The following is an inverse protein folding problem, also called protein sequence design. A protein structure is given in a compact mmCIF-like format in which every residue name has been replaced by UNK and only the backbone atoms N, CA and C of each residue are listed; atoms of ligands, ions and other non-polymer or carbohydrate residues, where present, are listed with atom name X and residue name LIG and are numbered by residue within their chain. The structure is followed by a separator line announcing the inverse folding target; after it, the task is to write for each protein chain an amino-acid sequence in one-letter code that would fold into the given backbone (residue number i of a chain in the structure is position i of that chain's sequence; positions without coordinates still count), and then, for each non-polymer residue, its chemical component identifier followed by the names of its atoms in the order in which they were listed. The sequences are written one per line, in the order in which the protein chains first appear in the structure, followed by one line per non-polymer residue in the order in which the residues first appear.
data_IF_041438267134
#
_entry.id   IF_041438267134
#
_cell.length_a   1.000
_cell.length_b   1.000
_cell.length_c   1.000
_cell.angle_alpha   90.00
_cell.angle_beta   90.00
_cell.angle_gamma   90.00
#
_symmetry.space_group_name_H-M   'P 1'
#
loop_
_entity.id
_entity.type
_entity.pdbx_description
1 polymer ?
#
# COMPACT_ATOMS: atom_id res chain seq x y z
N UNK A 1 -17.58 -46.81 13.71
CA UNK A 1 -16.62 -46.59 12.72
C UNK A 1 -17.35 -45.53 12.26
N UNK A 2 -18.60 -45.25 12.02
CA UNK A 2 -19.44 -44.26 11.30
C UNK A 2 -19.41 -42.62 11.91
N UNK A 3 -19.45 -42.91 13.08
CA UNK A 3 -19.19 -42.18 14.11
C UNK A 3 -17.76 -41.38 13.99
N UNK A 4 -16.64 -41.64 13.95
CA UNK A 4 -15.48 -41.83 13.54
C UNK A 4 -15.37 -40.58 12.43
N UNK A 5 -16.03 -41.61 11.08
CA UNK A 5 -15.62 -40.86 10.02
C UNK A 5 -16.35 -39.75 9.96
N UNK A 6 -17.75 -39.28 10.65
CA UNK A 6 -17.93 -38.00 11.04
C UNK A 6 -17.71 -36.91 11.88
N UNK A 7 -16.63 -37.55 13.36
CA UNK A 7 -15.91 -36.43 13.55
C UNK A 7 -14.73 -35.96 12.44
N UNK A 8 -14.06 -36.93 12.03
CA UNK A 8 -13.09 -36.89 11.11
C UNK A 8 -13.61 -35.89 9.89
N UNK A 9 -14.77 -36.22 9.29
CA UNK A 9 -15.11 -35.09 8.17
C UNK A 9 -15.33 -33.70 8.74
N UNK A 10 -16.05 -33.21 10.44
CA UNK A 10 -16.34 -32.46 10.91
C UNK A 10 -15.12 -31.45 10.81
N UNK A 11 -14.28 -32.31 11.48
CA UNK A 11 -12.67 -31.65 11.64
C UNK A 11 -11.75 -30.67 10.41
N UNK A 12 -11.86 -31.93 9.27
CA UNK A 12 -11.57 -30.98 8.59
C UNK A 12 -12.37 -29.73 7.67
N UNK A 13 -13.49 -29.58 7.80
CA UNK A 13 -14.67 -28.90 7.34
C UNK A 13 -14.14 -27.71 7.95
N UNK A 14 -14.43 -27.59 9.38
CA UNK A 14 -13.75 -26.87 10.11
C UNK A 14 -12.41 -26.13 9.53
N UNK A 15 -11.61 -26.99 9.89
CA UNK A 15 -10.29 -26.58 9.56
C UNK A 15 -9.79 -25.68 7.90
N UNK A 16 -10.75 -26.20 6.63
CA UNK A 16 -10.99 -25.57 5.58
C UNK A 16 -11.51 -24.06 5.88
N UNK A 17 -13.23 -24.10 6.60
CA UNK A 17 -13.00 -22.87 6.87
C UNK A 17 -12.59 -21.75 7.55
N UNK A 18 -11.77 -22.52 8.62
CA UNK A 18 -10.81 -21.37 9.41
C UNK A 18 -9.99 -20.87 8.25
N UNK A 19 -8.93 -21.84 7.22
CA UNK A 19 -7.89 -21.80 6.55
C UNK A 19 -8.65 -20.69 5.64
N UNK A 20 -9.81 -20.95 4.92
CA UNK A 20 -11.11 -19.89 4.09
C UNK A 20 -11.31 -18.62 4.64
N UNK A 21 -11.44 -18.42 5.87
CA UNK A 21 -11.39 -17.07 6.73
C UNK A 21 -10.43 -16.20 6.97
N UNK A 22 -9.29 -16.88 7.62
CA UNK A 22 -7.36 -16.65 7.28
C UNK A 22 -7.29 -15.97 5.88
N UNK A 23 -7.64 -16.92 4.97
CA UNK A 23 -7.80 -15.92 3.26
C UNK A 23 -8.31 -14.94 2.85
N UNK A 24 -9.27 -14.70 3.56
CA UNK A 24 -10.72 -13.43 2.84
C UNK A 24 -9.52 -12.41 4.22
N UNK A 25 -9.85 -12.83 5.53
CA UNK A 25 -8.45 -11.65 6.08
C UNK A 25 -7.45 -11.39 5.60
N UNK A 26 -6.86 -11.67 5.17
CA UNK A 26 -5.13 -11.54 4.65
C UNK A 26 -5.57 -11.03 3.25
N UNK A 27 -6.11 -11.60 2.47
CA UNK A 27 -5.96 -11.44 0.40
C UNK A 27 -7.31 -10.48 0.07
N UNK A 28 -8.04 -10.53 1.25
CA UNK A 28 -9.49 -9.88 0.46
C UNK A 28 -9.52 -8.20 0.53
N UNK A 29 -8.89 -7.94 -0.49
CA UNK A 29 -9.52 -6.29 -1.07
C UNK A 29 -10.45 -5.59 0.13
N UNK A 30 -9.92 -4.72 1.06
CA UNK A 30 -10.80 -3.88 1.72
C UNK A 30 -10.75 -2.44 1.73
N UNK A 31 -12.07 -1.58 0.61
CA UNK A 31 -11.53 -0.40 0.93
C UNK A 31 -10.64 0.30 2.11
N UNK A 32 -9.76 1.64 1.51
CA UNK A 32 -9.11 2.14 2.76
C UNK A 32 -10.01 2.89 3.09
N UNK A 33 -9.99 3.00 4.59
CA UNK A 33 -10.84 3.80 5.35
C UNK A 33 -10.36 5.39 5.61
N UNK A 34 -8.79 5.37 4.67
CA UNK A 34 -8.49 7.07 4.38
C UNK A 34 -8.71 7.56 3.33
N UNK A 35 -9.25 6.50 2.28
CA UNK A 35 -8.88 7.32 0.93
C UNK A 35 -9.28 8.46 0.66
N UNK A 36 -10.49 8.87 1.06
CA UNK A 36 -11.70 9.92 1.48
C UNK A 36 -11.04 10.76 2.50
N UNK A 37 -10.17 10.73 2.99
CA UNK A 37 -9.10 12.20 3.65
C UNK A 37 -8.12 12.97 2.78
N UNK A 38 -7.96 14.05 3.24
CA UNK A 38 -7.99 15.37 2.62
C UNK A 38 -6.13 14.58 2.78
N UNK A 39 -5.39 14.09 4.32
CA UNK A 39 -4.30 13.40 4.36
C UNK A 39 -4.50 12.18 5.24
N UNK A 40 -4.29 11.47 4.28
CA UNK A 40 -4.71 9.74 4.56
C UNK A 40 -3.72 9.49 5.75
N UNK A 41 -3.30 9.87 6.61
CA UNK A 41 -2.35 9.72 7.61
C UNK A 41 -3.55 8.81 9.03
N UNK A 42 -2.44 7.42 9.52
CA UNK A 42 -2.80 6.68 10.28
C UNK A 42 -3.59 7.46 11.40
N UNK A 43 -4.45 7.27 12.39
CA UNK A 43 -4.94 7.85 13.51
C UNK A 43 -4.03 6.94 14.31
N UNK A 44 -3.52 7.25 15.34
CA UNK A 44 -2.62 6.59 16.73
C UNK A 44 -1.68 7.48 17.61
N UNK A 45 -1.72 7.29 18.44
CA UNK A 45 -0.60 7.77 19.23
C UNK A 45 0.92 8.42 18.57
N UNK A 46 1.39 7.01 17.78
CA UNK A 46 2.59 7.20 17.66
C UNK A 46 2.80 8.06 16.55
N UNK A 47 1.52 8.82 15.66
CA UNK A 47 1.40 8.98 14.44
C UNK A 47 0.95 10.80 14.44
N UNK A 48 0.76 10.93 15.86
CA UNK A 48 0.31 12.28 16.31
C UNK A 48 1.46 13.34 16.31
N UNK A 49 2.53 13.22 16.65
CA UNK A 49 3.26 14.47 17.07
C UNK A 49 3.50 14.66 15.57
N UNK A 50 3.98 13.82 14.54
CA UNK A 50 4.57 14.09 13.59
C UNK A 50 3.76 14.38 12.12
N UNK A 51 2.14 14.08 13.07
CA UNK A 51 0.97 14.85 11.73
C UNK A 51 1.20 15.87 10.64
N UNK A 52 2.04 17.31 11.32
CA UNK A 52 1.60 18.38 10.66
C UNK A 52 2.66 18.21 9.95
N UNK A 53 4.11 17.53 9.82
CA UNK A 53 4.93 17.28 9.36
C UNK A 53 4.87 16.60 8.53
N UNK A 54 3.72 15.22 8.14
CA UNK A 54 3.47 14.25 7.30
C UNK A 54 2.31 15.21 6.50
N UNK A 55 1.54 15.71 6.60
CA UNK A 55 0.46 16.58 6.24
C UNK A 55 0.99 17.62 5.20
N UNK A 56 2.35 18.16 5.60
CA UNK A 56 3.31 19.07 4.72
C UNK A 56 4.45 18.53 3.50
N UNK A 57 4.81 16.96 3.87
CA UNK A 57 5.47 16.56 3.27
C UNK A 57 3.93 16.21 2.09
N UNK A 58 2.70 15.35 2.02
CA UNK A 58 1.86 14.83 1.39
C UNK A 58 1.71 16.55 0.49
N UNK A 59 1.62 17.52 1.34
CA UNK A 59 0.98 19.04 0.25
C UNK A 59 2.35 19.39 -0.56
N UNK A 60 3.48 19.12 -0.44
CA UNK A 60 4.99 19.24 -0.97
C UNK A 60 4.70 18.08 -1.91
N UNK A 61 4.82 17.14 -1.64
CA UNK A 61 4.64 15.81 -3.05
C UNK A 61 3.31 15.95 -4.37
N UNK A 62 2.39 16.67 -3.60
CA UNK A 62 1.16 16.80 -4.06
C UNK A 62 1.65 18.24 -5.32
N UNK A 63 2.22 18.91 -4.96
CA UNK A 63 2.78 20.16 -5.61
C UNK A 63 3.72 19.96 -7.21
N UNK A 64 4.05 18.83 -7.08
CA UNK A 64 5.79 17.94 -7.86
C UNK A 64 4.98 17.57 -9.14
N UNK A 65 5.25 17.87 -9.88
CA UNK A 65 4.87 17.56 -11.67
C UNK A 65 4.99 15.59 -11.64
N UNK A 66 4.01 15.08 -11.84
CA UNK A 66 3.93 13.81 -11.85
C UNK A 66 3.19 13.46 -12.40
N UNK A 67 4.39 12.23 -13.20
CA UNK A 67 3.39 11.07 -14.68
C UNK A 67 2.71 9.62 -14.25
N UNK A 68 2.18 9.40 -14.07
CA UNK A 68 1.07 8.51 -13.93
C UNK A 68 1.14 7.59 -14.89
N UNK A 69 1.21 6.12 -14.75
CA UNK A 69 1.02 5.31 -15.62
C UNK A 69 0.52 4.03 -15.04
N UNK A 70 -0.27 2.97 -15.86
CA UNK A 70 -0.34 1.84 -15.56
C UNK A 70 0.02 0.78 -16.81
N UNK A 71 0.19 -0.11 -15.76
CA UNK A 71 1.02 -1.60 -16.76
C UNK A 71 0.04 -2.65 -16.21
N UNK A 72 -0.37 -3.60 -17.69
CA UNK A 72 -0.68 -4.77 -17.02
C UNK A 72 0.07 -6.09 -16.69
N UNK A 73 0.18 -6.71 -15.39
CA UNK A 73 1.10 -7.59 -15.07
C UNK A 73 0.74 -8.51 -16.20
N UNK A 74 1.18 -9.88 -16.14
CA UNK A 74 1.62 -11.52 -16.44
C UNK A 74 -0.34 -11.94 -16.60
N UNK A 75 -0.35 -11.34 -15.17
CA UNK A 75 -1.46 -12.24 -14.86
C UNK A 75 -2.82 -11.57 -14.88
N UNK A 76 -2.89 -10.15 -15.68
CA UNK A 76 -3.89 -9.37 -15.74
C UNK A 76 -4.34 -8.39 -14.94
N UNK A 77 -3.55 -8.20 -13.87
CA UNK A 77 -3.45 -7.12 -12.91
C UNK A 77 -3.18 -5.75 -13.57
N UNK A 78 -4.01 -4.75 -12.76
CA UNK A 78 -3.98 -3.22 -13.78
C UNK A 78 -2.82 -2.78 -12.47
N UNK A 79 -1.40 -2.34 -13.00
CA UNK A 79 -0.19 -1.98 -11.71
C UNK A 79 -0.61 -0.44 -11.79
N UNK A 80 -0.50 0.55 -11.06
CA UNK A 80 -0.78 2.22 -11.35
C UNK A 80 0.69 2.60 -10.42
N UNK A 81 1.27 3.53 -11.14
CA UNK A 81 2.57 3.85 -10.51
C UNK A 81 2.47 5.41 -10.86
N UNK A 82 3.41 6.20 -10.24
CA UNK A 82 3.28 7.86 -9.97
C UNK A 82 5.08 8.11 -10.36
N UNK A 83 5.84 8.39 -11.38
CA UNK A 83 6.82 9.41 -11.63
C UNK A 83 6.68 10.36 -11.34
N UNK A 84 7.98 10.42 -10.55
CA UNK A 84 8.54 12.23 -10.38
C UNK A 84 9.74 12.15 -10.94
N UNK A 85 10.14 13.28 -11.52
CA UNK A 85 10.89 13.43 -12.19
C UNK A 85 12.20 14.20 -11.66
N UNK A 86 13.38 14.59 -11.16
CA UNK A 86 14.08 15.57 -10.49
C UNK A 86 14.89 15.79 -11.82
N UNK A 87 15.03 15.27 -12.22
CA UNK A 87 16.13 15.80 -13.23
C UNK A 87 16.57 14.46 -14.53
N UNK A 88 16.57 14.54 -16.07
CA UNK A 88 16.69 13.91 -17.17
C UNK A 88 18.11 13.21 -16.96
N UNK A 89 18.06 11.95 -16.68
CA UNK A 89 19.36 11.15 -16.64
C UNK A 89 19.75 10.75 -14.89
N UNK A 90 19.01 11.67 -13.97
CA UNK A 90 18.98 10.70 -12.44
C UNK A 90 19.52 9.80 -12.28
N UNK A 91 19.79 8.86 -10.92
CA UNK A 91 19.23 7.42 -10.80
C UNK A 91 18.42 7.70 -10.29
N UNK A 92 17.31 6.55 -11.30
CA UNK A 92 15.75 6.23 -10.65
C UNK A 92 16.03 5.18 -9.10
N UNK A 93 15.05 5.94 -8.10
CA UNK A 93 14.91 5.13 -6.76
C UNK A 93 13.20 4.75 -7.07
N UNK A 94 12.96 2.99 -6.55
CA UNK A 94 12.03 2.49 -6.66
C UNK A 94 11.37 2.66 -5.52
N UNK A 95 10.03 2.63 -5.39
CA UNK A 95 9.37 2.81 -3.51
C UNK A 95 8.21 2.06 -4.07
N UNK A 96 7.86 1.44 -2.96
CA UNK A 96 6.63 0.14 -2.45
C UNK A 96 6.34 0.30 -1.55
N UNK A 97 4.81 0.49 -1.41
CA UNK A 97 4.01 0.63 -0.30
C UNK A 97 4.11 -0.90 0.20
N UNK A 98 3.89 -0.86 1.87
CA UNK A 98 3.98 -1.95 2.31
C UNK A 98 2.63 -2.59 2.01
N UNK A 99 2.07 -3.55 3.01
CA UNK A 99 0.97 -4.47 2.30
C UNK A 99 -0.30 -3.55 2.86
N UNK A 100 -1.39 -3.29 2.42
CA UNK A 100 -2.76 -2.83 2.44
C UNK A 100 -2.27 -1.03 3.12
N UNK A 101 -1.25 -0.78 2.27
CA UNK A 101 -0.20 0.71 2.78
C UNK A 101 -1.32 1.68 1.22
N UNK A 102 -1.04 2.35 0.75
CA UNK A 102 -0.82 3.17 -0.07
C UNK A 102 0.44 3.91 -0.22
N UNK A 103 0.66 4.81 -1.35
CA UNK A 103 1.81 5.02 -1.64
C UNK A 103 1.79 6.72 -1.23
N UNK A 104 0.97 7.48 -1.19
CA UNK A 104 0.81 8.72 -0.67
C UNK A 104 1.06 8.61 1.20
N UNK A 105 0.67 7.54 1.82
CA UNK A 105 0.12 7.03 2.76
C UNK A 105 1.97 6.91 3.85
N UNK A 106 2.20 6.04 2.60
CA UNK A 106 3.75 5.40 3.56
C UNK A 106 4.67 5.33 3.15
N UNK A 107 4.52 6.61 1.82
CA UNK A 107 6.10 7.00 1.42
C UNK A 107 5.90 8.45 1.22
N UNK A 108 5.38 9.45 2.04
CA UNK A 108 4.63 10.73 2.31
C UNK A 108 5.98 11.79 2.25
N UNK A 109 6.90 11.49 3.00
CA UNK A 109 7.97 12.08 3.06
C UNK A 109 9.17 11.46 1.83
N UNK A 110 9.29 10.26 1.37
CA UNK A 110 10.27 9.57 0.42
C UNK A 110 10.75 10.38 -0.77
N UNK A 111 9.37 10.87 -1.84
CA UNK A 111 9.85 11.59 -3.08
C UNK A 111 10.61 12.79 -2.63
N UNK A 112 10.63 13.44 -1.59
CA UNK A 112 10.91 14.87 -1.12
C UNK A 112 12.28 14.54 -0.49
N UNK A 113 12.64 13.70 0.10
CA UNK A 113 13.97 12.61 0.55
C UNK A 113 14.69 12.55 -0.81
N UNK A 114 14.31 11.74 -2.04
CA UNK A 114 14.94 11.23 -3.08
C UNK A 114 15.18 12.52 -4.11
N UNK A 115 14.70 13.59 -3.87
CA UNK A 115 14.85 14.70 -4.66
C UNK A 115 15.95 15.67 -3.82
N UNK A 116 16.03 15.39 -2.66
CA UNK A 116 17.32 16.23 -1.83
C UNK A 116 18.18 14.88 -2.11
N UNK A 117 18.17 14.00 -2.51
CA UNK A 117 19.41 13.45 -3.05
C UNK A 117 19.96 13.10 -4.12
N UNK A 118 18.54 14.20 -5.04
CA UNK A 118 18.97 14.37 -6.56
C UNK A 118 18.61 12.94 -7.22
N UNK A 119 17.69 12.40 -7.22
CA UNK A 119 17.12 11.39 -7.65
C UNK A 119 15.90 11.46 -8.31
N UNK A 120 15.65 10.49 -9.40
CA UNK A 120 14.14 10.45 -10.09
C UNK A 120 13.43 9.57 -9.33
N UNK A 121 12.05 9.48 -8.80
CA UNK A 121 11.47 8.35 -8.26
C UNK A 121 10.37 8.09 -8.78
N UNK A 122 10.10 6.62 -8.84
CA UNK A 122 9.10 5.85 -9.32
C UNK A 122 8.56 5.05 -7.45
N UNK A 123 6.91 5.96 -7.73
CA UNK A 123 6.27 5.09 -6.90
C UNK A 123 4.60 4.43 -7.28
#
# INVERSE_FOLDING_TARGET
MIWLLGITAALILLLLLITYICYCMAFKAKPDPLADQEYPIPPGKAYKPYRPQMEEWIRMTRKLPVREFCITSFDGLKLYGKYYEYAPGAPLELMFHGYRGSAERDLCGGVLRCFALERNVLI
#
